data_IF_394573543797
#
_entry.id   IF_394573543797
#
_cell.length_a   1.000
_cell.length_b   1.000
_cell.length_c   1.000
_cell.angle_alpha   90.00
_cell.angle_beta   90.00
_cell.angle_gamma   90.00
#
_symmetry.space_group_name_H-M   'P 1'
#
loop_
_entity.id
_entity.type
_entity.pdbx_description
1 polymer ?
#
# COMPACT_ATOMS: atom_id res chain seq x y z
N UNK A 1 -11.71 -19.06 14.59
CA UNK A 1 -11.51 -19.38 13.70
C UNK A 1 -12.05 -18.58 12.82
N UNK A 2 -11.20 -17.75 12.08
CA UNK A 2 -11.89 -16.45 11.19
C UNK A 2 -12.46 -16.88 10.69
N UNK A 3 -14.25 -16.48 10.44
CA UNK A 3 -14.49 -16.57 9.21
C UNK A 3 -14.40 -15.84 7.82
N UNK A 4 -14.00 -16.53 7.09
CA UNK A 4 -13.02 -16.63 5.54
C UNK A 4 -14.43 -16.25 5.14
N UNK A 5 -15.37 -15.71 4.75
CA UNK A 5 -16.69 -15.46 4.28
C UNK A 5 -17.13 -13.55 4.58
N UNK A 6 -17.03 -13.60 3.16
CA UNK A 6 -17.69 -12.00 3.14
C UNK A 6 -18.63 -11.96 2.01
N UNK A 7 -19.61 -11.14 2.06
CA UNK A 7 -20.86 -10.88 1.47
C UNK A 7 -20.93 -9.44 0.60
N UNK A 8 -20.64 -9.34 -0.51
CA UNK A 8 -21.33 -8.05 -1.47
C UNK A 8 -22.59 -8.27 -1.78
N UNK A 9 -23.55 -7.00 -1.80
CA UNK A 9 -24.91 -7.36 -2.28
C UNK A 9 -25.01 -8.01 -4.46
N UNK A 10 -23.90 -7.28 -4.94
CA UNK A 10 -23.37 -7.26 -5.94
C UNK A 10 -22.91 -8.36 -6.64
N UNK A 11 -21.85 -9.28 -5.64
CA UNK A 11 -21.43 -10.50 -5.93
C UNK A 11 -21.49 -11.85 -5.33
N UNK A 12 -22.34 -11.91 -4.12
CA UNK A 12 -22.69 -12.74 -3.49
C UNK A 12 -21.60 -13.00 -2.23
N UNK A 13 -21.72 -14.12 -1.80
CA UNK A 13 -20.71 -14.68 -0.87
C UNK A 13 -18.85 -14.99 -1.67
N UNK A 14 -18.24 -14.35 -1.17
CA UNK A 14 -16.43 -14.40 -1.54
C UNK A 14 -16.26 -15.32 -0.77
N UNK A 15 -15.32 -16.14 -0.62
CA UNK A 15 -13.69 -16.53 0.20
C UNK A 15 -12.57 -15.67 -0.15
N UNK A 16 -12.73 -14.82 1.36
CA UNK A 16 -11.30 -13.61 1.25
C UNK A 16 -10.50 -14.17 2.53
N UNK A 17 -8.97 -13.45 2.17
CA UNK A 17 -8.25 -14.03 3.28
C UNK A 17 -7.97 -12.53 3.96
N UNK A 18 -8.51 -12.42 5.00
CA UNK A 18 -8.01 -11.33 5.80
C UNK A 18 -7.30 -10.97 6.06
N UNK A 19 -6.85 -9.72 6.10
CA UNK A 19 -4.78 -9.09 6.49
C UNK A 19 -4.97 -8.55 7.75
N UNK A 20 -6.19 -8.45 8.61
CA UNK A 20 -6.61 -7.61 9.67
C UNK A 20 -8.33 -8.00 10.10
N UNK A 21 -8.32 -8.35 11.66
CA UNK A 21 -9.82 -7.85 11.74
C UNK A 21 -10.19 -6.45 11.20
N UNK A 22 -11.67 -6.28 10.90
CA UNK A 22 -11.81 -4.86 10.79
C UNK A 22 -12.62 -4.82 13.03
N UNK A 23 -12.08 -3.23 12.85
CA UNK A 23 -12.28 -2.20 14.26
C UNK A 23 -14.25 -1.91 14.26
N UNK A 24 -14.33 -1.64 13.46
CA UNK A 24 -16.10 -1.74 12.99
C UNK A 24 -16.88 -2.17 12.14
N UNK A 25 -18.10 -2.57 12.16
CA UNK A 25 -18.61 -2.58 10.49
C UNK A 25 -18.64 -1.58 9.60
N UNK A 26 -17.40 -1.88 8.41
CA UNK A 26 -17.65 -0.84 7.35
C UNK A 26 -18.76 -0.19 6.95
N UNK A 27 -18.76 1.04 6.43
CA UNK A 27 -19.44 2.28 5.92
C UNK A 27 -19.39 1.83 4.19
N UNK A 28 -18.37 1.14 3.32
CA UNK A 28 -17.84 0.49 2.19
C UNK A 28 -17.19 -0.38 1.82
N UNK A 29 -17.15 -0.80 0.80
CA UNK A 29 -16.10 -1.85 0.39
C UNK A 29 -15.63 -1.80 -1.23
N UNK A 30 -14.73 -1.46 -1.58
CA UNK A 30 -13.97 -1.33 -2.96
C UNK A 30 -13.91 -2.91 -3.99
N UNK A 31 -13.95 -3.42 -4.54
CA UNK A 31 -13.13 -4.33 -5.25
C UNK A 31 -12.07 -3.80 -5.77
N UNK A 32 -11.26 -3.86 -5.87
CA UNK A 32 -9.48 -3.46 -6.56
C UNK A 32 -9.18 -4.52 -7.13
N UNK A 33 -9.04 -4.41 -8.80
CA UNK A 33 -8.14 -5.96 -9.79
C UNK A 33 -6.59 -4.91 -9.68
N UNK A 34 -5.61 -5.95 -9.60
CA UNK A 34 -4.49 -5.14 -9.75
C UNK A 34 -4.18 -5.72 -11.02
N UNK A 35 -3.26 -4.81 -11.99
CA UNK A 35 -2.39 -5.44 -12.88
C UNK A 35 -2.08 -6.89 -13.34
N UNK A 36 -1.73 -7.41 -11.86
CA UNK A 36 -1.41 -8.51 -11.53
C UNK A 36 -2.49 -10.04 -11.46
N UNK A 37 -3.35 -8.97 -12.01
CA UNK A 37 -4.95 -9.86 -11.82
C UNK A 37 -5.56 -10.52 -10.72
N UNK A 38 -5.06 -10.20 -9.09
CA UNK A 38 -5.46 -10.03 -7.86
C UNK A 38 -6.14 -8.84 -7.37
N UNK A 39 -7.18 -9.73 -6.67
CA UNK A 39 -7.94 -9.33 -5.98
C UNK A 39 -8.23 -8.87 -4.87
N UNK A 40 -8.77 -7.23 -4.43
CA UNK A 40 -8.68 -7.43 -3.14
C UNK A 40 -9.83 -6.25 -2.51
N UNK A 41 -10.29 -6.20 -1.66
CA UNK A 41 -11.22 -5.55 -0.85
C UNK A 41 -10.59 -4.90 -0.16
N UNK A 42 -11.14 -3.43 -0.10
CA UNK A 42 -10.47 -2.40 0.34
C UNK A 42 -12.19 -1.44 1.40
N UNK A 43 -12.15 -1.61 2.61
CA UNK A 43 -13.34 -1.34 3.68
C UNK A 43 -12.90 0.08 4.10
N UNK A 44 -13.94 0.53 3.97
CA UNK A 44 -14.04 2.18 5.05
C UNK A 44 -14.19 1.84 6.05
N UNK A 45 -14.09 1.96 7.49
CA UNK A 45 -14.51 1.91 8.55
C UNK A 45 -14.12 3.21 9.52
N UNK A 46 -15.75 3.26 10.06
CA UNK A 46 -15.19 4.68 11.34
C UNK A 46 -14.20 4.19 12.49
N UNK A 47 -13.39 4.97 12.73
CA UNK A 47 -12.82 4.86 14.17
C UNK A 47 -12.99 5.60 15.18
N UNK A 48 -13.51 5.57 16.63
CA UNK A 48 -13.23 6.40 16.90
C UNK A 48 -11.48 6.44 17.87
N UNK A 49 -11.08 7.87 17.72
CA UNK A 49 -9.88 7.71 18.19
C UNK A 49 -9.51 8.08 19.88
N UNK A 50 -8.89 7.20 19.92
CA UNK A 50 -8.46 7.05 21.55
C UNK A 50 -7.51 8.52 22.19
N UNK A 51 -8.33 8.89 22.83
CA UNK A 51 -8.08 9.86 23.74
C UNK A 51 -6.59 9.57 24.63
N UNK A 52 -5.75 9.72 24.06
CA UNK A 52 -4.64 10.16 25.17
C UNK A 52 -4.07 11.64 26.05
N UNK A 53 -3.94 11.26 27.55
CA UNK A 53 -3.60 12.15 28.39
C UNK A 53 -2.94 13.03 28.03
N UNK A 54 -3.24 14.09 28.44
CA UNK A 54 -2.43 15.81 28.18
C UNK A 54 -1.06 15.71 28.57
N UNK A 55 -0.01 16.14 27.76
CA UNK A 55 1.26 16.06 28.07
C UNK A 55 1.62 17.69 27.74
N UNK A 56 2.26 18.48 28.50
CA UNK A 56 3.44 19.25 28.49
C UNK A 56 4.41 18.78 27.71
N UNK A 57 4.61 17.60 27.42
CA UNK A 57 5.71 17.74 26.30
C UNK A 57 5.58 18.50 24.49
N UNK A 58 6.58 18.66 24.20
CA UNK A 58 6.47 18.98 22.82
C UNK A 58 7.11 18.43 21.79
N UNK A 59 7.19 18.45 20.56
CA UNK A 59 8.50 17.86 20.02
C UNK A 59 8.61 18.27 18.48
N UNK A 60 9.45 19.23 17.98
CA UNK A 60 9.30 19.94 16.55
C UNK A 60 9.53 18.30 15.75
N UNK A 61 9.19 18.37 14.48
CA UNK A 61 9.36 17.68 13.43
C UNK A 61 9.39 18.14 11.61
N UNK A 62 10.62 17.92 11.80
CA UNK A 62 11.02 18.61 10.17
C UNK A 62 11.36 17.30 9.48
N UNK A 63 10.36 17.06 8.20
CA UNK A 63 10.27 15.79 7.62
C UNK A 63 11.35 16.20 6.23
N UNK A 64 12.36 15.26 5.61
CA UNK A 64 13.06 15.20 4.79
C UNK A 64 13.15 13.95 3.75
N UNK A 65 13.97 14.23 2.97
CA UNK A 65 14.14 13.05 1.88
C UNK A 65 15.33 12.15 2.15
N UNK A 66 16.53 12.65 2.89
CA UNK A 66 17.76 12.39 3.08
C UNK A 66 17.65 11.92 4.96
N UNK A 67 17.20 12.30 5.34
CA UNK A 67 16.38 11.88 6.87
C UNK A 67 15.24 11.87 6.89
N UNK A 68 14.19 11.31 7.45
CA UNK A 68 12.63 10.89 7.15
C UNK A 68 12.58 11.90 7.83
N UNK A 69 12.84 11.97 9.07
CA UNK A 69 12.38 13.13 10.26
C UNK A 69 13.39 13.34 11.51
N UNK A 70 13.75 14.44 11.37
CA UNK A 70 14.39 15.68 12.25
C UNK A 70 13.65 15.81 13.55
N UNK A 71 14.11 15.35 14.43
CA UNK A 71 13.39 15.99 15.99
C UNK A 71 13.97 17.10 16.75
N UNK A 72 13.29 18.13 17.19
CA UNK A 72 13.76 19.28 17.90
C UNK A 72 14.51 18.60 19.40
N UNK A 73 14.35 17.62 19.12
CA UNK A 73 15.33 16.88 21.01
C UNK A 73 16.72 16.10 20.54
N UNK A 74 16.92 16.61 18.67
CA UNK A 74 18.17 15.86 18.03
C UNK A 74 18.13 14.37 17.64
N UNK A 75 16.74 13.63 18.08
CA UNK A 75 16.10 12.38 17.40
C UNK A 75 16.25 12.46 15.62
N UNK A 76 17.08 12.05 15.23
CA UNK A 76 16.91 11.55 13.85
C UNK A 76 16.62 10.20 13.54
N UNK A 77 15.78 10.48 12.57
CA UNK A 77 14.92 8.79 11.60
C UNK A 77 15.18 9.05 10.32
N UNK A 78 16.44 8.07 9.74
CA UNK A 78 16.71 7.71 8.85
C UNK A 78 15.87 7.02 7.11
N UNK A 79 15.90 7.91 6.02
CA UNK A 79 15.04 7.70 5.07
C UNK A 79 15.17 6.58 4.81
N UNK A 80 13.93 5.53 3.99
CA UNK A 80 14.33 4.60 3.55
C UNK A 80 14.24 5.08 2.71
N UNK A 81 15.14 4.35 1.82
CA UNK A 81 15.65 4.21 0.38
C UNK A 81 15.05 3.07 -0.71
N UNK A 82 14.06 3.16 -0.56
CA UNK A 82 13.93 2.00 -1.43
C UNK A 82 13.96 2.05 -3.17
N UNK A 83 13.64 3.04 -3.95
CA UNK A 83 14.02 3.45 -4.99
C UNK A 83 15.39 2.61 -5.28
N UNK A 84 17.03 3.25 -4.71
CA UNK A 84 17.88 3.14 -4.04
C UNK A 84 18.16 1.40 -4.29
N UNK A 85 17.73 0.67 -3.94
CA UNK A 85 17.47 -0.90 -3.99
C UNK A 85 16.55 -1.29 -5.48
N UNK A 86 15.50 -0.55 -5.94
CA UNK A 86 14.97 -1.02 -6.99
C UNK A 86 15.61 -0.75 -8.57
N UNK A 87 16.34 0.67 -8.35
CA UNK A 87 16.10 0.79 -9.90
C UNK A 87 17.06 0.77 -10.78
N UNK A 88 17.86 -0.30 -10.15
CA UNK A 88 18.95 -0.82 -11.27
C UNK A 88 17.94 -1.90 -12.26
N UNK A 89 17.09 -2.31 -11.40
CA UNK A 89 16.34 -3.58 -11.91
C UNK A 89 15.23 -2.48 -12.31
N UNK A 90 14.52 -1.67 -12.01
CA UNK A 90 13.97 -0.78 -12.74
C UNK A 90 14.19 -0.41 -14.15
N UNK A 91 15.56 0.03 -14.35
CA UNK A 91 16.49 0.28 -15.85
C UNK A 91 16.64 -0.89 -16.45
N UNK A 92 16.39 -1.74 -16.20
CA UNK A 92 16.74 -3.13 -17.27
C UNK A 92 15.32 -3.43 -17.67
N UNK A 93 14.47 -3.84 -17.08
CA UNK A 93 13.19 -3.73 -17.45
C UNK A 93 12.64 -2.61 -18.26
N UNK A 94 12.73 -1.92 -18.11
CA UNK A 94 12.56 -0.18 -18.62
C UNK A 94 13.05 -0.25 -20.36
N UNK A 95 14.51 -0.55 -20.26
CA UNK A 95 15.30 -0.84 -21.43
C UNK A 95 14.79 -2.03 -21.99
N UNK A 96 14.62 -3.23 -21.65
CA UNK A 96 13.93 -4.63 -22.11
C UNK A 96 12.74 -3.90 -22.94
N UNK A 97 11.65 -3.30 -21.96
CA UNK A 97 10.27 -2.77 -22.91
C UNK A 97 10.66 -2.01 -23.84
N UNK A 98 11.63 -0.95 -24.04
CA UNK A 98 11.48 0.19 -25.04
C UNK A 98 12.32 -0.87 -26.32
N UNK A 99 12.74 -1.80 -26.15
CA UNK A 99 13.67 -2.41 -27.38
C UNK A 99 12.31 -3.47 -28.44
N UNK A 100 10.72 -3.56 -27.23
CA UNK A 100 10.04 -4.15 -27.96
C UNK A 100 8.59 -3.85 -28.95
N UNK A 101 8.72 -4.57 -29.63
CA UNK A 101 7.51 -3.47 -30.50
C UNK A 101 5.88 -3.15 -29.90
N UNK A 102 5.62 -2.44 -29.87
CA UNK A 102 4.37 -1.98 -29.18
C UNK A 102 3.22 -3.17 -29.60
N UNK A 103 2.29 -4.14 -28.48
CA UNK A 103 1.57 -4.44 -29.31
C UNK A 103 1.56 -5.99 -29.30
N UNK A 104 2.79 -6.03 -29.92
CA UNK A 104 3.40 -7.81 -29.86
C UNK A 104 3.24 -8.32 -28.25
N UNK A 105 3.19 -9.96 -28.75
CA UNK A 105 3.02 -10.64 -27.21
C UNK A 105 3.92 -10.21 -26.31
N UNK A 106 5.02 -10.19 -26.90
CA UNK A 106 6.41 -9.79 -26.05
C UNK A 106 6.61 -8.64 -25.04
N UNK A 107 5.78 -7.47 -26.16
CA UNK A 107 5.82 -6.22 -25.41
C UNK A 107 4.86 -6.61 -24.16
N UNK A 108 4.02 -7.09 -24.69
CA UNK A 108 2.82 -7.07 -23.23
C UNK A 108 2.98 -7.96 -22.14
N UNK A 109 3.75 -9.08 -22.72
CA UNK A 109 4.65 -10.22 -21.54
C UNK A 109 5.43 -9.08 -20.49
N UNK A 110 6.61 -8.45 -21.07
CA UNK A 110 7.16 -7.34 -20.25
C UNK A 110 6.49 -6.15 -19.89
N UNK A 111 5.58 -5.66 -20.09
CA UNK A 111 4.89 -4.11 -19.85
C UNK A 111 3.83 -4.43 -18.43
N UNK A 112 3.66 -6.06 -18.74
CA UNK A 112 3.00 -6.22 -16.98
C UNK A 112 4.00 -6.65 -15.89
N UNK A 113 5.27 -6.87 -16.25
CA UNK A 113 6.44 -7.16 -15.39
C UNK A 113 7.07 -6.17 -14.54
#
# INVERSE_FOLDING_TARGET
MIDTKFRSAKIGKLKIVWSRELPTAPSSVTVIKDSAHRYFLSFVVEIQPEVLPKTDNSVGIDLGIKTFATFSDGTKVDAPKPLKKRIKKLRKLSKSLSHKTKGSKRYEKARVR
#
